data_IF_138334615718
#
_entry.id   IF_138334615718
#
_cell.length_a   1.000
_cell.length_b   1.000
_cell.length_c   1.000
_cell.angle_alpha   90.00
_cell.angle_beta   90.00
_cell.angle_gamma   90.00
#
_symmetry.space_group_name_H-M   'P 1'
#
loop_
_entity.id
_entity.type
_entity.pdbx_description
1 polymer ?
#
# COMPACT_ATOMS: atom_id res chain seq x y z
N UNK A 1 -22.91 -1.13 -5.20
CA UNK A 1 -22.41 0.34 -4.69
C UNK A 1 -21.63 0.73 -5.68
N UNK A 2 -21.69 2.09 -6.67
CA UNK A 2 -20.75 3.38 -7.42
C UNK A 2 -19.65 2.54 -7.37
N UNK A 3 -18.43 2.52 -8.62
CA UNK A 3 -17.40 1.96 -8.25
C UNK A 3 -16.09 3.19 -8.15
N UNK A 4 -15.39 3.42 -6.98
CA UNK A 4 -14.59 4.53 -6.53
C UNK A 4 -13.77 4.92 -7.75
N UNK A 5 -13.54 6.05 -7.96
CA UNK A 5 -12.61 6.62 -8.69
C UNK A 5 -11.54 7.11 -7.82
N UNK A 6 -10.43 6.48 -7.74
CA UNK A 6 -9.34 6.75 -6.82
C UNK A 6 -8.16 7.71 -7.61
N UNK A 7 -7.84 8.02 -6.28
CA UNK A 7 -6.85 9.79 -6.55
C UNK A 7 -5.47 9.22 -5.85
N UNK A 8 -4.40 9.15 -6.36
CA UNK A 8 -3.32 8.13 -6.23
C UNK A 8 -1.76 9.64 -6.95
N UNK A 9 -0.88 9.54 -5.79
CA UNK A 9 0.08 10.48 -6.29
C UNK A 9 2.00 10.10 -5.58
N UNK A 10 2.55 10.31 -5.65
CA UNK A 10 3.65 9.74 -5.68
C UNK A 10 4.57 11.16 -5.07
N UNK A 11 5.60 11.05 -3.89
CA UNK A 11 6.37 12.39 -3.43
C UNK A 11 7.87 11.62 -3.61
N UNK A 12 8.84 12.01 -4.87
CA UNK A 12 10.40 11.65 -4.88
C UNK A 12 11.33 12.26 -4.14
N UNK A 13 10.55 13.72 -4.09
CA UNK A 13 11.32 14.58 -2.97
C UNK A 13 11.89 14.37 -1.61
N UNK A 14 13.38 14.98 -1.82
CA UNK A 14 14.29 14.56 -0.62
C UNK A 14 14.19 15.67 0.53
N UNK A 15 13.40 16.48 0.56
CA UNK A 15 12.27 17.42 1.32
C UNK A 15 11.61 16.40 2.27
N UNK A 16 11.07 15.73 1.52
CA UNK A 16 10.34 14.42 2.23
C UNK A 16 10.99 13.84 4.05
N UNK A 17 12.14 14.27 3.82
CA UNK A 17 13.20 13.43 4.87
C UNK A 17 12.79 14.46 5.93
N UNK A 18 12.51 15.87 5.88
CA UNK A 18 12.38 16.68 6.41
C UNK A 18 11.31 17.13 7.17
N UNK A 19 10.94 16.32 8.64
CA UNK A 19 9.80 16.53 9.40
C UNK A 19 8.68 17.47 9.38
N UNK A 20 8.96 18.96 9.24
CA UNK A 20 8.47 19.90 9.17
C UNK A 20 7.40 20.07 7.47
N UNK A 21 8.66 20.02 6.70
CA UNK A 21 7.89 19.49 4.89
C UNK A 21 6.92 18.73 5.06
N UNK A 22 7.77 16.89 5.39
CA UNK A 22 6.89 16.07 4.95
C UNK A 22 4.96 16.37 5.98
N UNK A 23 5.45 16.84 6.77
CA UNK A 23 3.78 17.17 7.43
C UNK A 23 3.27 17.88 6.86
N UNK A 24 3.86 19.65 6.08
CA UNK A 24 2.91 20.17 5.56
C UNK A 24 2.64 19.46 3.74
N UNK A 25 3.24 18.38 3.43
CA UNK A 25 3.03 17.72 1.90
C UNK A 25 1.79 16.44 2.66
N UNK A 26 1.67 16.23 3.92
CA UNK A 26 0.91 14.94 4.43
C UNK A 26 -0.62 16.00 4.44
N UNK A 27 -0.23 17.10 5.49
CA UNK A 27 -1.65 17.81 5.18
C UNK A 27 -2.28 18.27 4.09
N UNK A 28 -1.19 18.49 3.10
CA UNK A 28 -2.07 18.83 1.49
C UNK A 28 -2.55 17.84 0.69
N UNK A 29 -1.74 16.56 0.77
CA UNK A 29 -2.47 14.92 0.45
C UNK A 29 -3.64 14.68 1.45
N UNK A 30 -3.77 15.08 2.31
CA UNK A 30 -5.26 14.57 3.19
C UNK A 30 -6.41 15.91 2.57
N UNK A 31 -5.68 16.99 2.31
CA UNK A 31 -6.60 18.17 1.82
C UNK A 31 -7.48 17.90 0.46
N UNK A 32 -6.19 17.82 -0.53
CA UNK A 32 -6.39 16.86 -1.34
C UNK A 32 -7.76 15.98 -1.52
N UNK A 33 -7.94 14.93 -1.04
CA UNK A 33 -8.36 13.85 -0.77
C UNK A 33 -7.68 12.73 -1.19
N UNK A 34 -6.51 12.67 -1.64
CA UNK A 34 -5.73 11.26 -2.09
C UNK A 34 -6.60 10.22 -1.19
N UNK A 35 -6.64 9.36 -1.88
CA UNK A 35 -6.79 7.65 -1.30
C UNK A 35 -4.93 6.98 -0.99
N UNK A 36 -4.24 6.99 -1.63
CA UNK A 36 -3.12 6.93 -2.16
C UNK A 36 -1.70 7.93 -2.17
N UNK A 37 -0.60 7.64 -1.16
CA UNK A 37 0.68 8.20 -1.21
C UNK A 37 1.77 7.58 -1.18
N UNK A 38 2.45 7.62 -2.34
CA UNK A 38 3.48 6.90 -2.58
C UNK A 38 4.75 7.62 -1.88
N UNK A 39 5.52 7.08 -0.84
CA UNK A 39 6.83 7.61 -0.53
C UNK A 39 7.91 7.28 -1.62
N UNK A 40 8.24 8.03 -2.62
CA UNK A 40 8.87 7.88 -3.29
C UNK A 40 8.63 7.10 -4.86
N UNK A 41 9.31 6.54 -5.96
CA UNK A 41 8.79 5.72 -7.14
C UNK A 41 10.04 5.20 -7.44
N UNK A 42 9.85 4.91 -8.87
CA UNK A 42 11.18 3.97 -9.70
C UNK A 42 12.24 5.41 -9.68
N UNK A 43 14.03 5.04 -9.23
CA UNK A 43 14.57 6.10 -10.09
C UNK A 43 14.21 7.58 -9.00
N UNK A 44 13.55 7.94 -7.88
CA UNK A 44 13.63 9.07 -7.17
C UNK A 44 13.25 8.54 -5.90
N UNK A 45 13.50 8.72 -4.61
CA UNK A 45 12.96 8.49 -3.30
C UNK A 45 13.71 9.07 -2.40
N UNK A 46 12.49 9.82 -1.41
CA UNK A 46 13.33 10.05 0.26
C UNK A 46 14.45 8.90 0.83
N UNK A 47 14.78 9.48 1.72
CA UNK A 47 15.96 9.03 2.43
C UNK A 47 15.21 7.14 3.17
N UNK A 48 14.34 6.89 3.36
CA UNK A 48 13.74 6.21 3.98
C UNK A 48 12.25 6.11 4.13
N UNK A 49 12.02 5.34 2.95
CA UNK A 49 9.92 5.63 2.86
C UNK A 49 9.74 4.44 4.17
N UNK A 50 10.28 3.61 4.21
CA UNK A 50 9.21 2.37 5.82
C UNK A 50 9.34 3.27 6.71
N UNK A 51 10.61 4.40 7.22
CA UNK A 51 10.62 5.01 8.40
C UNK A 51 9.47 5.97 8.20
N UNK A 52 9.56 6.83 6.89
CA UNK A 52 8.71 8.12 6.71
C UNK A 52 7.25 8.04 6.96
N UNK A 53 6.69 6.65 6.40
CA UNK A 53 5.31 6.31 6.37
C UNK A 53 5.19 5.37 7.86
N UNK A 54 5.59 5.30 8.89
CA UNK A 54 5.57 5.09 10.19
C UNK A 54 5.68 6.30 10.79
N UNK A 55 6.21 7.27 10.83
CA UNK A 55 5.95 8.90 11.52
C UNK A 55 4.74 9.08 10.50
N UNK A 56 4.47 9.11 9.38
CA UNK A 56 3.44 9.56 8.75
C UNK A 56 1.76 9.24 9.11
N UNK A 57 1.88 7.64 9.73
CA UNK A 57 1.15 6.89 10.31
C UNK A 57 -0.33 7.59 10.94
N UNK A 58 0.30 7.83 12.52
CA UNK A 58 -0.84 8.85 13.35
C UNK A 58 -0.75 10.24 12.75
N UNK A 59 -0.54 10.76 12.04
CA UNK A 59 -0.57 11.69 11.43
C UNK A 59 -1.49 12.21 10.64
N UNK A 60 -1.66 11.44 9.72
CA UNK A 60 -2.79 11.06 8.33
C UNK A 60 -3.71 11.11 9.04
N UNK A 61 -4.64 11.57 7.70
CA UNK A 61 -6.26 11.05 8.91
C UNK A 61 -6.80 10.41 7.62
N UNK A 62 -7.14 10.16 6.74
CA UNK A 62 -7.44 9.63 5.47
C UNK A 62 -6.35 8.49 4.24
N UNK A 63 -5.30 9.50 4.09
CA UNK A 63 -4.68 9.13 2.68
C UNK A 63 -4.10 7.88 3.15
N UNK A 64 -4.10 6.49 2.24
CA UNK A 64 -2.82 5.07 2.01
C UNK A 64 -1.55 5.60 2.50
N UNK A 65 -0.90 5.26 3.14
CA UNK A 65 0.58 5.30 3.28
C UNK A 65 1.53 3.98 2.31
N UNK A 66 2.22 4.46 1.35
CA UNK A 66 2.44 3.39 0.52
C UNK A 66 4.51 3.39 0.46
N UNK A 67 4.64 2.65 1.26
CA UNK A 67 5.94 2.83 0.86
C UNK A 67 6.81 2.18 -0.06
N UNK A 68 7.88 3.25 -0.60
CA UNK A 68 7.92 2.34 -2.00
C UNK A 68 9.71 1.62 -1.43
N UNK A 69 9.95 0.54 -2.26
CA UNK A 69 10.95 -0.64 -1.56
C UNK A 69 11.82 -0.85 -2.37
N UNK A 70 12.81 -0.54 -2.59
CA UNK A 70 13.63 -1.12 -3.67
C UNK A 70 14.11 -3.11 -3.09
N UNK A 71 14.00 -4.08 -3.86
CA UNK A 71 14.28 -5.32 -3.67
C UNK A 71 15.90 -5.99 -3.35
N UNK A 72 16.63 -4.29 -3.89
CA UNK A 72 18.05 -4.53 -3.68
C UNK A 72 18.74 -4.57 -2.57
N UNK A 73 18.51 -4.03 -2.06
CA UNK A 73 19.11 -3.26 -0.17
C UNK A 73 18.08 -3.74 0.69
N UNK A 74 16.51 -4.29 0.56
CA UNK A 74 15.46 -4.41 1.74
C UNK A 74 15.70 -6.00 1.32
N UNK A 75 16.00 -6.31 2.99
CA UNK A 75 15.05 -7.70 3.54
C UNK A 75 13.73 -7.84 3.77
N UNK A 76 12.90 -9.36 3.32
CA UNK A 76 11.74 -9.28 3.10
C UNK A 76 11.18 -9.44 5.10
N UNK A 77 11.91 -9.57 5.56
CA UNK A 77 11.41 -10.05 7.72
C UNK A 77 11.88 -8.07 7.54
N UNK A 78 12.20 -7.45 7.16
CA UNK A 78 12.64 -5.89 7.69
C UNK A 78 10.91 -4.87 6.93
N UNK A 79 10.93 -5.29 5.86
CA UNK A 79 9.64 -4.95 5.72
C UNK A 79 8.42 -5.60 6.17
N UNK A 80 8.05 -6.78 6.27
CA UNK A 80 7.07 -7.10 6.86
C UNK A 80 7.16 -7.09 8.02
N UNK A 81 8.07 -6.43 8.93
CA UNK A 81 7.41 -6.14 10.56
C UNK A 81 7.32 -4.54 10.57
N UNK A 82 7.91 -3.61 9.27
CA UNK A 82 7.70 -2.15 9.72
C UNK A 82 6.17 -2.15 8.73
N UNK A 83 5.74 -2.32 8.21
CA UNK A 83 4.98 -2.14 7.16
C UNK A 83 3.53 -2.89 8.20
N UNK A 84 3.57 -3.63 9.32
CA UNK A 84 3.08 -4.17 9.77
C UNK A 84 2.43 -3.28 11.12
N UNK A 85 3.44 -2.63 11.49
CA UNK A 85 3.56 -1.26 12.56
C UNK A 85 2.76 -0.03 11.93
N UNK A 86 3.42 -0.19 10.50
CA UNK A 86 2.54 1.22 9.63
C UNK A 86 0.41 0.75 9.57
N UNK A 87 0.67 -0.48 9.43
CA UNK A 87 -0.54 -0.77 9.18
C UNK A 87 -1.78 -0.02 10.53
N UNK A 88 -0.99 -1.32 11.68
CA UNK A 88 -1.85 -0.85 13.16
C UNK A 88 -1.76 0.41 13.31
N UNK A 89 -0.61 1.10 12.96
CA UNK A 89 -0.59 2.26 13.48
C UNK A 89 -1.78 3.57 13.15
N UNK A 90 -2.00 3.26 11.80
CA UNK A 90 -2.89 3.81 10.12
C UNK A 90 -4.03 3.20 10.16
N UNK A 91 -4.55 2.36 11.12
CA UNK A 91 -5.68 1.37 11.34
C UNK A 91 -5.85 1.32 9.81
N UNK A 92 -5.55 0.57 9.49
CA UNK A 92 -5.48 -0.35 8.30
C UNK A 92 -5.69 0.23 7.26
N UNK A 93 -4.41 1.27 6.73
CA UNK A 93 -3.74 2.20 5.62
C UNK A 93 -2.37 2.13 5.32
N UNK A 94 -2.01 0.86 5.29
CA UNK A 94 -0.67 0.69 4.69
C UNK A 94 -0.49 0.14 3.03
N UNK A 95 0.35 0.24 2.19
CA UNK A 95 0.57 -0.03 1.41
C UNK A 95 1.84 0.05 1.11
N UNK A 96 2.42 -0.83 -0.26
CA UNK A 96 3.33 -1.46 0.09
C UNK A 96 4.08 -0.97 -1.95
N UNK A 97 4.68 -0.72 -2.55
CA UNK A 97 5.63 -0.57 -3.77
C UNK A 97 6.84 -0.87 -3.71
N UNK A 98 6.85 -2.48 -4.12
CA UNK A 98 7.90 -2.68 -4.73
C UNK A 98 8.54 -2.65 -5.96
N UNK A 99 9.86 -2.49 -5.94
CA UNK A 99 10.31 -2.18 -7.11
C UNK A 99 12.04 -2.71 -7.31
N UNK A 100 12.13 -3.06 -8.57
CA UNK A 100 13.33 -4.37 -8.64
C UNK A 100 14.73 -3.39 -8.63
N UNK A 101 14.96 -2.10 -8.52
CA UNK A 101 15.80 -1.48 -8.99
C UNK A 101 17.57 -1.84 -8.21
N UNK A 102 18.32 -1.90 -9.51
CA UNK A 102 18.93 -2.38 -8.64
C UNK A 102 19.32 -3.96 -8.61
N UNK A 103 18.36 -4.93 -8.15
CA UNK A 103 18.39 -6.45 -8.02
C UNK A 103 18.40 -6.90 -9.16
N UNK A 104 18.25 -8.58 -8.92
CA UNK A 104 18.72 -9.30 -10.23
C UNK A 104 16.90 -9.86 -10.81
N UNK A 105 16.72 -10.18 -11.51
CA UNK A 105 15.65 -10.58 -12.04
C UNK A 105 14.87 -11.30 -10.92
N UNK A 106 13.68 -11.07 -10.94
CA UNK A 106 12.84 -12.25 -10.21
C UNK A 106 13.08 -12.03 -8.34
N UNK A 107 14.26 -10.76 -7.87
CA UNK A 107 14.20 -10.63 -6.55
C UNK A 107 12.72 -9.65 -5.96
N UNK A 108 12.52 -8.65 -6.87
CA UNK A 108 11.21 -8.25 -6.45
C UNK A 108 9.83 -9.25 -5.83
N UNK A 109 9.57 -10.47 -6.90
CA UNK A 109 8.84 -11.01 -6.60
C UNK A 109 9.04 -12.18 -5.63
N UNK A 110 10.33 -12.53 -5.42
CA UNK A 110 10.88 -13.41 -4.22
C UNK A 110 10.58 -12.36 -3.10
N UNK A 111 11.18 -10.95 -3.12
CA UNK A 111 11.08 -10.85 -1.72
C UNK A 111 9.21 -10.50 -1.37
N UNK A 112 8.75 -10.16 -2.45
CA UNK A 112 6.88 -10.40 -2.14
C UNK A 112 6.52 -11.91 -1.59
N UNK A 113 6.97 -12.42 -2.03
CA UNK A 113 6.25 -14.28 -1.46
C UNK A 113 6.67 -14.38 -0.30
N UNK A 114 8.66 -13.77 -0.21
CA UNK A 114 8.85 -14.24 1.62
C UNK A 114 7.60 -13.22 2.14
N UNK A 115 7.73 -11.91 2.37
CA UNK A 115 7.34 -10.90 3.31
C UNK A 115 5.73 -11.73 3.14
N UNK A 116 4.94 -11.93 2.40
CA UNK A 116 3.46 -12.78 2.37
C UNK A 116 3.48 -13.72 3.63
N UNK A 117 4.79 -14.78 3.03
CA UNK A 117 4.61 -15.61 4.15
C UNK A 117 4.63 -15.62 5.42
N UNK A 118 5.29 -14.31 5.59
CA UNK A 118 6.02 -14.14 7.00
C UNK A 118 4.55 -13.62 8.03
N UNK A 119 3.48 -12.74 7.31
CA UNK A 119 2.40 -12.02 7.59
C UNK A 119 1.14 -13.41 8.05
N UNK A 120 1.26 -14.12 7.42
CA UNK A 120 0.16 -15.36 7.08
C UNK A 120 1.00 -16.64 8.15
N UNK A 121 2.17 -16.25 9.18
CA UNK A 121 2.50 -17.64 9.59
C UNK A 121 1.63 -17.08 11.25
N UNK A 122 0.18 -16.18 11.46
CA UNK A 122 -0.18 -16.18 12.35
C UNK A 122 -1.69 -15.80 12.01
N UNK A 123 -2.62 -15.85 13.14
CA UNK A 123 -3.93 -15.44 12.53
C UNK A 123 -4.49 -14.59 13.52
N UNK A 124 -5.67 -14.17 13.09
CA UNK A 124 -6.09 -12.76 14.08
C UNK A 124 -6.13 -13.63 15.35
N UNK A 125 -7.37 -14.82 15.50
CA UNK A 125 -7.45 -15.72 16.46
C UNK A 125 -6.40 -15.95 17.54
N UNK A 126 -5.21 -15.87 17.33
CA UNK A 126 -3.71 -16.36 18.01
C UNK A 126 -3.56 -15.24 19.20
N UNK A 127 -3.73 -14.00 19.29
CA UNK A 127 -3.91 -13.30 20.46
C UNK A 127 -5.03 -13.32 21.88
N UNK A 128 -4.50 -13.94 22.80
CA UNK A 128 -5.85 -14.13 23.42
C UNK A 128 -5.86 -12.85 24.26
N UNK A 129 -4.48 -12.10 24.94
CA UNK A 129 -4.52 -11.01 25.66
C UNK A 129 -5.50 -10.48 27.43
N UNK A 130 -5.40 -12.28 27.74
CA UNK A 130 -6.10 -12.42 28.99
C UNK A 130 -4.57 -12.31 30.25
N UNK A 131 -5.36 -11.06 30.85
CA UNK A 131 -4.54 -10.74 32.04
C UNK A 131 -4.64 -11.63 33.68
N UNK A 132 -5.95 -11.56 33.35
CA UNK A 132 -6.51 -13.03 34.68
C UNK A 132 -5.73 -14.36 34.49
N UNK A 133 -5.82 -14.94 33.52
CA UNK A 133 -5.12 -16.36 33.02
C UNK A 133 -3.95 -16.28 32.97
N UNK A 134 -2.97 -14.90 32.66
CA UNK A 134 -1.40 -14.75 31.94
C UNK A 134 -1.46 -15.08 31.01
N UNK A 135 -2.59 -15.81 30.23
CA UNK A 135 -2.33 -16.24 28.87
C UNK A 135 -2.20 -15.03 27.37
N UNK A 136 -0.94 -14.21 27.06
CA UNK A 136 -1.04 -13.60 25.78
C UNK A 136 -1.14 -14.28 24.62
N UNK A 137 -0.78 -15.77 24.11
CA UNK A 137 -0.99 -16.16 22.82
C UNK A 137 -1.39 -17.46 22.78
N UNK A 138 -2.22 -17.65 22.01
CA UNK A 138 -2.08 -19.02 21.48
C UNK A 138 -0.94 -19.86 20.89
N UNK A 139 -0.01 -20.25 21.32
CA UNK A 139 1.09 -21.31 20.34
C UNK A 139 1.15 -21.89 19.47
N UNK A 140 -0.35 -22.71 19.83
CA UNK A 140 -0.46 -23.76 18.72
C UNK A 140 -0.86 -23.32 17.49
N UNK A 141 -1.51 -21.80 17.03
CA UNK A 141 -1.72 -21.05 15.97
C UNK A 141 -0.52 -20.36 15.51
N UNK A 142 0.38 -20.06 15.80
CA UNK A 142 1.94 -19.26 15.40
C UNK A 142 2.57 -21.02 14.61
N UNK A 143 2.46 -20.81 12.83
CA UNK A 143 3.35 -21.31 12.20
C UNK A 143 4.45 -20.45 11.75
N UNK A 144 5.53 -21.57 11.56
CA UNK A 144 6.80 -20.86 11.11
C UNK A 144 6.21 -21.01 9.70
N UNK A 145 6.89 -19.86 8.79
CA UNK A 145 6.82 -19.28 7.34
C UNK A 145 7.61 -20.46 6.48
N UNK A 146 8.94 -20.76 7.09
CA UNK A 146 9.48 -21.31 6.53
C UNK A 146 9.72 -21.45 4.79
N UNK A 147 9.91 -20.08 4.42
CA UNK A 147 9.97 -20.04 2.89
C UNK A 147 10.93 -20.08 2.76
N UNK A 148 11.20 -20.68 1.33
CA UNK A 148 12.87 -21.08 0.54
C UNK A 148 12.41 -20.34 -0.17
N UNK A 149 13.13 -19.52 -1.22
CA UNK A 149 12.89 -18.79 -2.46
C UNK A 149 14.34 -18.34 -2.88
N UNK A 150 14.21 -18.34 -4.20
CA UNK A 150 15.53 -17.92 -5.06
C UNK A 150 16.34 -17.40 -4.62
N UNK A 151 16.08 -16.04 -3.57
CA UNK A 151 17.04 -15.39 -3.69
C UNK A 151 16.52 -14.92 -1.40
N UNK A 152 15.44 -15.25 -1.08
CA UNK A 152 15.15 -15.22 0.38
C UNK A 152 14.99 -16.51 0.51
N UNK A 153 15.90 -16.78 2.28
CA UNK A 153 14.94 -17.40 2.74
C UNK A 153 14.77 -16.99 4.47
N UNK A 154 13.47 -17.30 4.73
CA UNK A 154 12.76 -17.12 6.42
C UNK A 154 11.91 -17.63 6.97
N UNK A 155 12.57 -18.25 8.61
CA UNK A 155 12.11 -19.11 9.16
C UNK A 155 10.62 -18.75 9.74
N UNK A 156 10.35 -17.24 9.54
CA UNK A 156 8.87 -16.63 10.30
C UNK A 156 8.62 -17.46 11.53
N UNK A 157 7.36 -16.47 11.75
CA UNK A 157 6.33 -15.95 11.48
C UNK A 157 7.11 -14.08 11.82
N UNK A 158 6.81 -13.57 11.46
CA UNK A 158 6.99 -12.11 11.53
C UNK A 158 6.57 -11.74 13.23
N UNK A 159 7.71 -10.57 13.73
CA UNK A 159 7.73 -10.43 15.17
C UNK A 159 6.65 -9.66 15.81
N UNK A 160 5.40 -9.62 14.74
CA UNK A 160 4.96 -7.99 14.82
C UNK A 160 3.51 -8.52 14.77
N UNK A 161 2.49 -7.20 15.39
CA UNK A 161 1.10 -7.74 14.53
C UNK A 161 0.97 -8.44 13.43
N UNK A 162 0.14 -8.89 12.96
CA UNK A 162 -0.31 -9.26 11.76
C UNK A 162 -1.45 -7.85 11.23
N UNK A 163 -0.53 -7.37 10.15
CA UNK A 163 -1.68 -6.04 9.43
C UNK A 163 -3.34 -6.79 9.49
N UNK A 164 -3.63 -5.59 9.58
CA UNK A 164 -5.16 -5.10 9.92
C UNK A 164 -6.01 -5.55 8.49
N UNK A 165 -5.09 -5.53 7.70
CA UNK A 165 -5.55 -5.86 6.21
C UNK A 165 -5.27 -7.15 5.44
N UNK A 166 -4.84 -8.03 6.26
CA UNK A 166 -3.94 -9.36 6.37
C UNK A 166 -2.76 -9.23 5.60
N UNK A 167 -2.80 -8.26 4.48
CA UNK A 167 -1.32 -7.95 3.99
C UNK A 167 -1.47 -6.51 3.55
N UNK A 168 -0.38 -5.36 3.19
CA UNK A 168 -0.75 -4.43 3.28
C UNK A 168 -1.05 -4.02 1.92
N UNK A 169 -1.59 -2.62 0.88
CA UNK A 169 -1.97 -2.75 -0.46
C UNK A 169 -0.80 -2.67 -1.19
N UNK A 170 -0.80 -4.06 -2.50
CA UNK A 170 0.50 -3.93 -3.23
C UNK A 170 0.04 -3.37 -4.77
N UNK A 171 0.87 -2.07 -4.15
CA UNK A 171 1.21 -1.24 -5.66
C UNK A 171 1.96 -2.09 -6.40
N UNK A 172 1.84 -1.96 -8.09
CA UNK A 172 3.05 -2.24 -9.05
C UNK A 172 3.47 -1.33 -10.02
N UNK A 173 4.24 -1.05 -10.34
CA UNK A 173 4.19 0.34 -11.02
C UNK A 173 5.17 -0.05 -12.89
N UNK A 174 4.38 -0.16 -13.91
CA UNK A 174 4.41 -0.60 -15.24
C UNK A 174 5.86 0.02 -15.57
N UNK A 175 6.75 0.86 -15.16
CA UNK A 175 8.61 1.39 -15.63
C UNK A 175 9.22 0.31 -15.03
N UNK A 176 8.89 -0.82 -14.43
CA UNK A 176 9.59 -1.74 -13.92
C UNK A 176 8.57 -3.22 -13.96
N UNK A 177 8.11 -4.06 -14.84
CA UNK A 177 7.77 -5.07 -14.99
C UNK A 177 8.18 -6.00 -14.06
N UNK A 178 7.02 -6.50 -13.23
CA UNK A 178 7.49 -7.34 -12.43
C UNK A 178 6.37 -8.10 -12.06
N UNK A 179 6.19 -9.48 -12.14
CA UNK A 179 5.30 -10.24 -12.88
C UNK A 179 4.27 -11.37 -11.24
N UNK A 180 4.05 -10.27 -10.18
CA UNK A 180 2.96 -10.79 -8.92
C UNK A 180 1.92 -11.31 -8.85
N UNK A 181 1.61 -12.26 -9.17
CA UNK A 181 -0.34 -12.75 -9.29
C UNK A 181 -0.89 -11.94 -7.99
N UNK A 182 -2.05 -11.80 -8.29
CA UNK A 182 -2.48 -11.27 -6.93
C UNK A 182 -2.43 -9.40 -6.43
N UNK A 183 -1.74 -8.87 -7.41
CA UNK A 183 -1.43 -7.41 -7.05
C UNK A 183 -2.69 -6.83 -6.92
N UNK A 184 -2.59 -5.91 -6.23
CA UNK A 184 -3.60 -5.00 -5.92
C UNK A 184 -4.12 -3.57 -6.54
N UNK A 185 -3.18 -3.22 -7.20
CA UNK A 185 -3.25 -1.96 -7.83
C UNK A 185 -1.63 -1.80 -9.05
N UNK A 186 -2.01 -2.02 -10.20
CA UNK A 186 -0.99 -1.48 -10.89
C UNK A 186 -1.22 0.32 -11.79
N UNK A 187 -0.12 0.86 -11.54
CA UNK A 187 0.22 2.10 -11.76
C UNK A 187 0.84 1.48 -13.46
N UNK A 188 -0.30 2.14 -14.54
CA UNK A 188 0.10 1.93 -16.13
C UNK A 188 -0.06 3.55 -16.64
N UNK A 189 0.91 3.89 -17.56
CA UNK A 189 1.63 4.47 -18.49
C UNK A 189 0.47 4.79 -20.06
N UNK A 190 -0.27 3.72 -20.54
CA UNK A 190 -1.26 3.59 -21.19
C UNK A 190 -2.60 2.16 -20.29
N UNK A 191 -3.52 2.77 -20.70
CA UNK A 191 -5.19 1.51 -20.88
C UNK A 191 -4.55 0.31 -21.14
N UNK A 192 -4.92 -0.76 -20.48
CA UNK A 192 -4.48 -2.11 -20.74
C UNK A 192 -5.87 -2.93 -20.01
N UNK A 193 -5.67 -4.06 -20.60
CA UNK A 193 -7.38 -5.51 -20.06
C UNK A 193 -6.26 -6.07 -18.95
N UNK A 194 -5.05 -6.26 -19.45
CA UNK A 194 -4.36 -7.11 -18.34
C UNK A 194 -2.64 -6.59 -17.66
N UNK A 195 -3.70 -5.72 -16.93
CA UNK A 195 -2.70 -5.08 -15.93
C UNK A 195 -1.91 -5.80 -14.78
N UNK A 196 -2.15 -6.89 -14.69
CA UNK A 196 -1.13 -7.80 -13.93
C UNK A 196 -1.97 -7.48 -12.61
N UNK A 197 -2.64 -7.00 -12.30
CA UNK A 197 -3.50 -6.62 -11.02
C UNK A 197 -4.60 -6.22 -10.70
N UNK A 198 -5.25 -6.04 -9.64
CA UNK A 198 -7.22 -6.24 -9.23
C UNK A 198 -7.75 -4.89 -10.10
N UNK A 199 -6.54 -3.69 -9.95
CA UNK A 199 -7.24 -2.67 -10.41
C UNK A 199 -5.91 -1.49 -10.86
N UNK A 200 -6.41 -1.14 -12.31
CA UNK A 200 -5.04 0.10 -12.71
C UNK A 200 -5.86 1.48 -12.58
N UNK A 201 -4.55 2.15 -12.14
CA UNK A 201 -4.60 3.71 -12.16
C UNK A 201 -3.67 4.17 -13.34
N UNK A 202 -4.05 4.87 -14.48
CA UNK A 202 -3.39 5.54 -15.29
C UNK A 202 -2.45 6.75 -14.53
N UNK A 203 -1.13 6.35 -15.11
CA UNK A 203 -0.36 7.60 -14.84
C UNK A 203 -0.81 8.63 -15.68
N UNK A 204 -0.93 10.28 -15.16
CA UNK A 204 -1.35 11.29 -15.44
C UNK A 204 -0.58 12.52 -15.27
N UNK A 205 -0.97 13.47 -15.80
CA UNK A 205 -0.01 14.86 -15.37
C UNK A 205 -1.37 16.12 -15.52
N UNK A 206 -0.80 17.30 -15.39
CA UNK A 206 -1.64 18.16 -15.05
C UNK A 206 -2.40 18.49 -16.63
N UNK A 207 -1.57 18.35 -17.32
CA UNK A 207 -2.26 18.45 -18.81
C UNK A 207 -2.86 17.43 -19.38
N UNK A 208 -3.11 16.38 -18.49
CA UNK A 208 -4.11 15.45 -19.30
C UNK A 208 -5.61 16.05 -19.17
N UNK A 209 -6.40 15.68 -20.57
CA UNK A 209 -7.87 15.53 -20.71
C UNK A 209 -8.55 14.78 -19.80
N UNK A 210 -9.57 15.66 -19.07
CA UNK A 210 -10.28 14.69 -17.94
C UNK A 210 -11.33 13.75 -18.88
N UNK A 211 -11.91 14.63 -19.84
CA UNK A 211 -12.39 13.74 -20.68
C UNK A 211 -12.51 12.81 -20.98
N UNK A 212 -10.77 12.10 -21.15
CA UNK A 212 -10.49 10.92 -21.78
C UNK A 212 -10.24 9.96 -21.15
N UNK A 213 -9.87 10.79 -19.33
CA UNK A 213 -9.63 10.17 -18.28
C UNK A 213 -11.21 9.10 -18.32
N UNK A 214 -12.30 10.20 -17.67
CA UNK A 214 -13.51 9.81 -17.65
C UNK A 214 -13.57 8.76 -18.52
N UNK A 215 -14.04 8.94 -19.75
CA UNK A 215 -14.41 7.75 -21.05
C UNK A 215 -13.64 6.58 -20.66
N UNK A 216 -12.52 6.81 -20.24
CA UNK A 216 -11.68 5.16 -19.86
C UNK A 216 -12.23 4.20 -18.17
N UNK A 217 -12.31 5.40 -17.74
CA UNK A 217 -13.20 5.12 -16.51
C UNK A 217 -14.57 4.86 -16.63
N UNK A 218 -15.54 5.39 -17.69
CA UNK A 218 -17.01 4.72 -17.75
C UNK A 218 -16.99 3.36 -18.49
N UNK A 219 -15.79 3.73 -19.00
CA UNK A 219 -15.16 1.85 -20.24
C UNK A 219 -15.17 1.11 -18.94
N UNK A 220 -14.54 1.31 -18.19
CA UNK A 220 -14.13 0.52 -16.89
C UNK A 220 -12.70 -0.40 -17.59
N UNK A 221 -11.72 0.69 -17.88
CA UNK A 221 -10.73 0.24 -18.39
C UNK A 221 -9.30 0.58 -17.32
N UNK A 222 -9.83 1.61 -16.11
CA UNK A 222 -9.13 2.13 -15.40
C UNK A 222 -9.74 2.58 -14.20
N UNK A 223 -9.42 2.54 -12.84
CA UNK A 223 -9.91 2.69 -11.70
C UNK A 223 -9.79 4.19 -11.08
N UNK A 224 -8.67 4.39 -11.76
CA UNK A 224 -8.35 5.98 -10.83
C UNK A 224 -7.32 6.55 -11.81
N UNK A 225 -6.20 7.20 -11.15
CA UNK A 225 -5.33 8.08 -11.69
C UNK A 225 -4.15 8.13 -10.68
N UNK A 226 -3.03 8.16 -11.10
CA UNK A 226 -1.63 8.46 -10.60
C UNK A 226 -0.97 9.41 -10.65
N UNK A 227 -0.22 10.68 -10.17
CA UNK A 227 0.42 11.17 -10.67
C UNK A 227 1.44 11.23 -9.72
N UNK A 228 3.33 11.44 -10.21
CA UNK A 228 4.08 11.50 -9.77
C UNK A 228 4.41 13.31 -9.80
N UNK A 229 4.52 13.64 -8.28
CA UNK A 229 4.45 14.97 -8.29
C UNK A 229 6.19 15.55 -7.84
N UNK A 230 6.27 16.53 -8.83
CA UNK A 230 7.67 17.98 -8.53
C UNK A 230 7.36 18.78 -8.03
N UNK A 231 6.75 19.19 -7.71
CA UNK A 231 6.30 20.47 -6.62
C UNK A 231 4.68 20.02 -5.59
N UNK A 232 4.66 19.28 -4.72
CA UNK A 232 3.62 18.52 -4.21
C UNK A 232 2.57 19.90 -3.56
N UNK A 233 3.38 21.17 -3.11
CA UNK A 233 1.87 22.23 -2.31
C UNK A 233 1.25 22.57 -3.57
N UNK A 234 2.14 22.92 -4.86
CA UNK A 234 1.53 23.39 -6.20
C UNK A 234 0.35 22.50 -6.65
N UNK A 235 0.78 21.14 -6.48
CA UNK A 235 0.33 20.39 -7.68
C UNK A 235 -0.74 19.62 -7.00
N UNK A 236 -0.84 19.25 -5.97
CA UNK A 236 -1.70 18.50 -4.92
C UNK A 236 -3.32 19.41 -5.03
N UNK A 237 -3.78 20.67 -4.72
CA UNK A 237 -4.53 21.26 -5.04
C UNK A 237 -5.27 21.53 -6.72
N UNK A 238 -4.31 21.34 -7.40
CA UNK A 238 -4.76 21.33 -9.26
C UNK A 238 -5.20 20.02 -9.49
N UNK A 239 -4.21 18.77 -8.89
CA UNK A 239 -4.64 17.83 -9.38
C UNK A 239 -6.17 17.32 -8.76
N UNK A 240 -6.59 17.60 -7.24
CA UNK A 240 -7.94 17.85 -6.43
C UNK A 240 -8.75 18.13 -7.13
N UNK A 241 -8.53 19.41 -8.08
CA UNK A 241 -9.60 20.34 -8.46
C UNK A 241 -9.47 19.17 -10.19
N UNK A 242 -8.86 19.21 -10.75
CA UNK A 242 -8.76 18.24 -11.77
C UNK A 242 -10.04 16.95 -11.63
N UNK A 243 -9.45 16.84 -11.06
CA UNK A 243 -10.32 15.32 -11.00
C UNK A 243 -11.86 15.56 -9.63
N UNK A 244 -11.49 16.99 -9.65
CA UNK A 244 -13.21 16.61 -8.35
C UNK A 244 -14.62 16.09 -8.46
N UNK A 245 -15.08 16.32 -9.78
CA UNK A 245 -15.99 15.64 -10.61
C UNK A 245 -16.52 14.14 -10.53
N UNK A 246 -15.21 13.59 -11.01
CA UNK A 246 -14.79 12.13 -11.03
C UNK A 246 -15.08 11.46 -9.63
N UNK A 247 -14.39 12.02 -8.81
CA UNK A 247 -14.49 11.74 -6.99
C UNK A 247 -15.85 12.02 -6.61
N UNK A 248 -16.36 13.27 -6.31
CA UNK A 248 -17.37 13.28 -6.04
C UNK A 248 -18.48 12.22 -6.45
N UNK A 249 -18.69 11.72 -7.96
CA UNK A 249 -19.58 11.24 -8.28
C UNK A 249 -19.37 9.99 -8.08
N UNK A 250 -18.33 9.17 -7.43
CA UNK A 250 -17.96 8.35 -7.58
C UNK A 250 -16.75 8.27 -6.11
N UNK A 251 -17.60 8.62 -4.70
CA UNK A 251 -16.49 8.91 -4.09
C UNK A 251 -16.14 6.96 -3.36
N UNK A 252 -14.85 7.02 -2.50
CA UNK A 252 -14.32 5.62 -2.14
C UNK A 252 -15.62 5.70 -0.97
N UNK A 253 -15.49 4.19 -0.73
CA UNK A 253 -15.99 3.70 0.96
C UNK A 253 -15.47 4.07 2.19
N UNK A 254 -16.32 3.58 3.05
CA UNK A 254 -15.49 4.02 4.59
C UNK A 254 -15.20 2.64 5.17
N UNK A 255 -13.80 3.28 6.15
CA UNK A 255 -13.34 1.88 7.07
C UNK A 255 -11.65 1.83 6.14
N UNK A 256 -11.46 0.63 6.33
CA UNK A 256 -9.61 0.73 6.10
C UNK A 256 -9.55 0.57 4.26
N UNK A 257 -8.30 0.79 4.32
CA UNK A 257 -7.98 1.48 2.82
C UNK A 257 -8.16 0.23 1.73
N UNK A 258 -8.15 -1.02 2.03
CA UNK A 258 -9.07 -2.13 1.08
C UNK A 258 -10.54 -1.80 0.84
N UNK A 259 -11.61 -1.94 2.01
CA UNK A 259 -12.87 -1.90 1.82
C UNK A 259 -13.06 -0.25 1.20
N UNK A 260 -12.23 0.69 1.15
CA UNK A 260 -12.29 2.09 0.58
C UNK A 260 -12.32 1.99 -1.05
N UNK A 261 -11.35 1.52 -1.15
CA UNK A 261 -10.55 0.99 -2.74
C UNK A 261 -12.03 0.12 -3.31
N UNK A 262 -12.14 -0.85 -2.79
CA UNK A 262 -13.15 -1.72 -3.36
C UNK A 262 -12.29 -3.21 -3.50
N UNK A 263 -11.21 -3.11 -2.73
CA UNK A 263 -10.59 -4.44 -2.78
C UNK A 263 -10.60 -5.90 -1.73
N UNK A 264 -10.53 -6.74 -2.80
CA UNK A 264 -10.92 -7.83 -2.25
C UNK A 264 -9.42 -7.75 -0.54
N UNK A 265 -10.04 -8.90 0.10
CA UNK A 265 -8.78 -9.58 0.92
C UNK A 265 -7.85 -9.96 -0.06
N UNK A 266 -6.60 -10.14 0.49
CA UNK A 266 -5.70 -10.82 -0.91
C UNK A 266 -5.90 -12.18 -0.60
N UNK A 267 -6.29 -12.66 -1.24
CA UNK A 267 -6.49 -14.86 -2.18
C UNK A 267 -5.70 -14.91 -0.92
N UNK A 268 -4.20 -14.94 -0.75
CA UNK A 268 -3.38 -15.66 -0.33
C UNK A 268 -2.99 -15.54 1.31
N UNK A 269 -3.49 -14.14 2.25
CA UNK A 269 -4.01 -14.09 3.40
C UNK A 269 -4.90 -15.26 3.64
N UNK A 270 -4.32 -16.41 4.33
CA UNK A 270 -4.56 -18.00 4.28
C UNK A 270 -5.07 -17.90 5.43
N UNK A 271 -5.62 -17.37 6.65
CA UNK A 271 -6.58 -17.65 8.07
C UNK A 271 -7.43 -16.46 8.39
N UNK A 272 -7.78 -15.73 7.83
CA UNK A 272 -9.53 -15.09 8.14
C UNK A 272 -9.94 -14.06 7.17
N UNK A 273 -11.16 -14.10 6.33
CA UNK A 273 -11.82 -13.76 5.73
C UNK A 273 -12.49 -12.33 5.99
N UNK A 274 -12.34 -12.04 7.44
CA UNK A 274 -13.00 -10.73 7.74
C UNK A 274 -11.74 -9.98 7.88
N UNK A 275 -10.81 -9.68 8.00
CA UNK A 275 -9.61 -8.94 8.20
C UNK A 275 -8.80 -9.53 9.80
N UNK A 276 -7.97 -8.71 10.53
CA UNK A 276 -7.50 -8.74 11.71
C UNK A 276 -7.88 -8.36 12.75
N UNK A 277 -9.44 -8.78 13.58
CA UNK A 277 -9.70 -8.17 14.91
C UNK A 277 -8.92 -8.57 16.37
N UNK A 278 -8.81 -7.00 16.69
CA UNK A 278 -8.04 -6.49 17.55
C UNK A 278 -9.28 -7.48 19.00
N UNK A 279 -8.48 -7.98 20.28
CA UNK A 279 -9.48 -8.56 21.20
C UNK A 279 -9.06 -6.87 21.72
N UNK A 280 -10.32 -6.76 22.58
CA UNK A 280 -10.58 -5.81 23.58
C UNK A 280 -9.52 -5.61 24.57
N UNK A 281 -8.50 -5.33 25.55
CA UNK A 281 -7.70 -5.27 26.27
C UNK A 281 -8.75 -5.08 27.51
N UNK A 282 -8.75 -6.10 28.55
CA UNK A 282 -9.92 -6.44 29.28
C UNK A 282 -9.13 -5.78 31.11
#
# INVERSE_FOLDING_TARGET
MTRPFILSAAIADPELAVPETAATYLDAADAAGLDLLLFGEAGGRPFDAQVLVAWAAPRSQRVGLVATVPASNAHPFHVARALSAVDFLSAGRTGWSVIPEGAAEGTAEDMVGAARSLWDGWGSDTLILDKASGRYLDASKVKASNYEGPFFKVTGPVNAMRPLLGQPVLVLDDAAPIAIKDADIALVSQPTADAGATKSLLKVTLDTKVEDVAALFAEGKIEGVHMSLSDPLAELPRLAALFAELVAANPGGEGDLRARLGLPLASTASNQPDGAKIPEIA
#
